data_IF_039338771320
#
_entry.id   IF_039338771320
#
_cell.length_a   1.000
_cell.length_b   1.000
_cell.length_c   1.000
_cell.angle_alpha   90.00
_cell.angle_beta   90.00
_cell.angle_gamma   90.00
#
_symmetry.space_group_name_H-M   'P 1'
#
loop_
_entity.id
_entity.type
_entity.pdbx_description
1 polymer ?
#
# COMPACT_ATOMS: atom_id res chain seq x y z
N UNK A 1 -26.25 -34.67 3.10
CA UNK A 1 -26.28 -32.69 3.18
C UNK A 1 -25.29 -32.21 2.15
N UNK A 2 -25.71 -31.78 1.17
CA UNK A 2 -24.46 -31.55 0.02
C UNK A 2 -23.64 -30.40 0.65
N UNK A 3 -22.54 -30.52 0.74
CA UNK A 3 -22.00 -29.13 0.63
C UNK A 3 -21.77 -28.29 -0.82
N UNK A 4 -22.17 -26.80 -0.68
CA UNK A 4 -22.22 -25.93 -1.27
C UNK A 4 -21.28 -25.68 -1.97
N UNK A 5 -20.29 -26.04 -3.19
CA UNK A 5 -19.34 -25.62 -3.54
C UNK A 5 -19.30 -24.66 -4.55
N UNK A 6 -18.33 -23.33 -4.30
CA UNK A 6 -18.37 -22.60 -4.89
C UNK A 6 -18.28 -22.77 -6.54
N UNK A 7 -18.83 -22.57 -7.66
CA UNK A 7 -18.01 -22.91 -9.05
C UNK A 7 -16.86 -21.59 -9.46
N UNK A 8 -16.47 -21.87 -10.43
CA UNK A 8 -15.17 -20.58 -10.68
C UNK A 8 -15.81 -19.75 -10.89
N UNK A 9 -17.11 -19.45 -11.21
CA UNK A 9 -17.81 -17.72 -11.85
C UNK A 9 -17.64 -16.96 -10.78
N UNK A 10 -18.32 -17.94 -9.63
CA UNK A 10 -18.24 -17.20 -7.94
C UNK A 10 -17.39 -17.08 -7.56
N UNK A 11 -16.08 -18.09 -7.61
CA UNK A 11 -15.10 -17.83 -7.35
C UNK A 11 -14.11 -16.20 -7.76
N UNK A 12 -14.63 -16.33 -9.31
CA UNK A 12 -13.87 -15.55 -10.01
C UNK A 12 -14.62 -13.87 -9.64
N UNK A 13 -15.90 -13.70 -9.60
CA UNK A 13 -16.70 -13.02 -8.87
C UNK A 13 -16.28 -12.30 -7.51
N UNK A 14 -15.57 -13.45 -6.31
CA UNK A 14 -15.17 -12.90 -5.37
C UNK A 14 -13.95 -12.29 -5.54
N UNK A 15 -12.77 -12.92 -6.38
CA UNK A 15 -11.80 -11.82 -6.69
C UNK A 15 -11.78 -10.59 -7.25
N UNK A 16 -12.41 -10.10 -8.10
CA UNK A 16 -13.38 -9.07 -8.46
C UNK A 16 -13.69 -8.08 -7.37
N UNK A 17 -14.56 -8.80 -6.36
CA UNK A 17 -14.58 -7.91 -5.74
C UNK A 17 -13.31 -7.64 -4.19
N UNK A 18 -12.15 -8.44 -4.02
CA UNK A 18 -11.21 -8.39 -3.62
C UNK A 18 -10.54 -7.09 -4.21
N UNK A 19 -10.08 -7.75 -5.32
CA UNK A 19 -9.55 -6.21 -6.25
C UNK A 19 -9.91 -5.14 -6.05
N UNK A 20 -11.41 -5.04 -6.20
CA UNK A 20 -11.71 -3.54 -6.15
C UNK A 20 -11.57 -2.72 -5.31
N UNK A 21 -11.51 -3.89 -3.86
CA UNK A 21 -11.45 -3.65 -2.24
C UNK A 21 -9.91 -3.20 -2.25
N UNK A 22 -9.16 -3.76 -3.02
CA UNK A 22 -7.20 -3.51 -2.96
C UNK A 22 -7.19 -2.31 -3.55
N UNK A 23 -7.63 -1.96 -4.84
CA UNK A 23 -7.72 -0.55 -5.51
C UNK A 23 -8.00 0.22 -4.39
N UNK A 24 -9.56 0.13 -3.47
CA UNK A 24 -9.88 1.37 -2.84
C UNK A 24 -8.71 2.10 -1.77
N UNK A 25 -8.22 0.72 -1.66
CA UNK A 25 -7.36 0.77 -0.11
C UNK A 25 -5.74 1.58 -1.02
N UNK A 26 -5.58 1.27 -1.93
CA UNK A 26 -4.38 1.92 -2.65
C UNK A 26 -4.95 3.67 -2.95
N UNK A 27 -5.66 3.40 -3.67
CA UNK A 27 -6.35 5.24 -3.37
C UNK A 27 -6.06 5.99 -2.11
N UNK A 28 -6.82 5.02 -0.84
CA UNK A 28 -6.96 5.85 0.27
C UNK A 28 -5.70 6.14 0.83
N UNK A 29 -4.23 4.98 0.24
CA UNK A 29 -2.84 5.33 0.87
C UNK A 29 -2.24 6.44 0.35
N UNK A 30 -2.53 6.85 -0.98
CA UNK A 30 -2.27 7.47 -1.74
C UNK A 30 -3.16 9.07 -1.23
N UNK A 31 -4.27 9.05 -0.94
CA UNK A 31 -4.65 10.07 -0.50
C UNK A 31 -3.95 10.60 0.74
N UNK A 32 -3.20 9.44 1.81
CA UNK A 32 -3.22 10.15 2.93
C UNK A 32 -1.17 10.69 2.90
N UNK A 33 -0.83 9.77 1.60
CA UNK A 33 0.84 10.14 1.25
C UNK A 33 0.76 11.81 0.91
N UNK A 34 -0.64 12.33 0.23
CA UNK A 34 -0.49 13.60 -0.30
C UNK A 34 -0.70 14.46 0.89
N UNK A 35 -1.05 13.88 1.69
CA UNK A 35 -1.49 14.69 3.33
C UNK A 35 -0.08 14.29 4.24
N UNK A 36 0.92 14.15 3.54
CA UNK A 36 1.71 13.99 4.53
C UNK A 36 2.57 14.57 4.00
N UNK A 37 3.03 14.62 2.49
CA UNK A 37 3.36 15.74 2.18
C UNK A 37 3.03 17.05 2.33
N UNK A 38 2.28 17.44 2.72
CA UNK A 38 1.81 18.99 2.94
C UNK A 38 1.92 19.32 4.47
N UNK A 39 1.81 18.33 5.38
CA UNK A 39 2.84 18.76 6.65
C UNK A 39 4.07 18.54 6.58
N UNK A 40 4.46 17.63 6.24
CA UNK A 40 6.06 17.64 6.05
C UNK A 40 6.96 18.90 5.11
N UNK A 41 6.06 19.77 4.12
CA UNK A 41 6.34 20.61 3.73
C UNK A 41 6.45 22.19 4.96
N UNK A 42 5.40 22.14 5.61
CA UNK A 42 5.16 23.25 6.58
C UNK A 42 6.10 22.81 7.31
N UNK A 43 6.58 21.65 8.17
CA UNK A 43 7.53 21.57 8.69
C UNK A 43 9.37 21.30 8.64
N UNK A 44 8.92 21.51 7.15
CA UNK A 44 10.35 21.53 6.55
C UNK A 44 11.46 20.41 6.56
N UNK A 45 10.43 18.98 6.57
CA UNK A 45 10.76 17.90 6.38
C UNK A 45 11.31 17.13 5.36
N UNK A 46 12.20 16.31 5.23
CA UNK A 46 12.35 16.01 3.92
C UNK A 46 10.93 14.68 3.64
N UNK A 47 10.57 14.21 2.18
CA UNK A 47 9.62 13.34 2.24
C UNK A 47 10.35 11.79 2.06
N UNK A 48 11.40 11.89 1.79
CA UNK A 48 12.40 10.46 1.98
C UNK A 48 12.90 10.31 3.61
N UNK A 49 12.33 9.21 3.87
CA UNK A 49 12.64 8.57 5.68
C UNK A 49 13.13 7.20 5.05
N UNK A 50 14.56 7.13 4.93
CA UNK A 50 14.94 5.71 4.94
C UNK A 50 14.62 5.04 6.71
N UNK A 51 14.91 5.08 7.57
CA UNK A 51 14.21 4.80 8.71
C UNK A 51 12.68 4.41 9.23
N UNK A 52 11.92 5.28 8.56
CA UNK A 52 10.94 4.76 8.85
C UNK A 52 10.14 3.93 7.54
N UNK A 53 11.38 3.75 6.61
CA UNK A 53 10.96 2.79 5.33
C UNK A 53 11.05 1.32 6.34
N UNK A 54 12.49 1.61 6.70
CA UNK A 54 12.75 0.08 7.19
C UNK A 54 11.79 -0.31 8.04
N UNK A 55 11.07 0.51 9.05
CA UNK A 55 10.51 -0.18 9.74
C UNK A 55 9.53 -0.54 9.65
N UNK A 56 8.40 0.30 8.17
CA UNK A 56 7.46 -0.09 8.03
C UNK A 56 7.42 -1.62 7.07
N UNK A 57 8.71 -1.92 7.18
CA UNK A 57 8.91 -3.10 6.10
C UNK A 57 9.01 -4.50 6.83
N UNK A 58 9.58 -4.13 7.98
CA UNK A 58 9.94 -4.64 9.57
C UNK A 58 8.55 -5.30 9.69
N UNK A 59 7.45 -4.83 9.91
CA UNK A 59 6.19 -4.56 10.36
C UNK A 59 5.23 -5.29 9.33
N UNK A 60 5.39 -5.05 8.45
CA UNK A 60 4.67 -6.03 7.07
C UNK A 60 5.11 -7.22 6.59
N UNK A 61 5.84 -7.30 6.81
CA UNK A 61 6.97 -8.96 7.04
C UNK A 61 6.51 -9.26 8.46
N UNK A 62 6.16 -8.92 9.37
CA UNK A 62 5.50 -9.73 10.46
C UNK A 62 4.51 -9.99 9.88
N UNK A 63 3.55 -9.03 9.89
CA UNK A 63 2.41 -9.54 9.98
C UNK A 63 2.04 -9.99 8.90
N UNK A 64 2.56 -10.33 8.01
CA UNK A 64 2.85 -10.82 6.02
C UNK A 64 2.38 -12.35 7.00
N UNK A 65 3.59 -12.64 7.62
CA UNK A 65 4.12 -14.02 8.08
C UNK A 65 2.78 -14.61 9.37
N UNK A 66 2.37 -13.44 10.23
CA UNK A 66 0.79 -14.11 10.83
C UNK A 66 -0.16 -14.66 10.14
N UNK A 67 -0.30 -14.03 8.62
CA UNK A 67 -1.02 -13.70 7.74
C UNK A 67 -0.85 -15.30 6.85
N UNK A 68 0.21 -15.68 7.20
CA UNK A 68 1.13 -16.68 5.97
C UNK A 68 0.63 -16.78 4.34
N UNK A 69 1.36 -15.16 4.82
CA UNK A 69 2.33 -14.75 3.41
C UNK A 69 3.50 -15.06 3.09
N UNK A 70 3.86 -15.27 1.51
CA UNK A 70 5.72 -15.56 1.66
C UNK A 70 6.01 -13.85 1.57
N UNK A 71 7.07 -14.01 2.09
CA UNK A 71 8.09 -12.58 2.06
C UNK A 71 8.29 -11.92 0.83
N UNK A 72 8.35 -13.16 -0.17
CA UNK A 72 8.83 -13.23 -1.21
C UNK A 72 7.26 -11.92 -2.45
N UNK A 73 6.24 -12.41 -1.87
CA UNK A 73 5.22 -11.23 -2.16
C UNK A 73 4.98 -9.87 -1.68
N UNK A 74 5.01 -10.22 0.01
CA UNK A 74 4.82 -9.26 0.95
C UNK A 74 6.25 -8.06 0.58
N UNK A 75 6.82 -8.31 0.56
CA UNK A 75 8.22 -7.34 0.32
C UNK A 75 8.07 -6.86 -1.01
N UNK A 76 8.15 -7.24 -1.79
CA UNK A 76 8.28 -6.63 -3.46
C UNK A 76 6.71 -5.84 -3.90
N UNK A 77 5.50 -6.15 -3.15
CA UNK A 77 4.46 -5.42 -3.04
C UNK A 77 4.76 -4.04 -2.05
N UNK A 78 5.48 -4.04 -1.26
CA UNK A 78 5.35 -2.58 0.19
C UNK A 78 6.47 -2.30 -0.47
N UNK A 79 7.08 -2.41 -1.00
CA UNK A 79 8.95 -1.66 -1.42
C UNK A 79 8.04 -1.07 -2.83
N UNK A 80 7.26 -1.34 -3.77
CA UNK A 80 6.00 -0.91 -4.69
C UNK A 80 5.53 0.34 -4.42
N UNK A 81 4.88 0.37 -2.92
CA UNK A 81 3.53 1.17 -2.43
C UNK A 81 4.83 2.28 -1.96
N UNK A 82 6.04 2.16 -1.44
CA UNK A 82 6.61 2.91 -0.11
C UNK A 82 7.25 4.11 -1.72
N UNK A 83 7.76 3.51 -2.76
CA UNK A 83 8.40 4.35 -4.36
C UNK A 83 6.98 4.66 -4.46
N UNK A 84 5.75 4.31 -4.57
CA UNK A 84 4.66 4.80 -5.08
C UNK A 84 4.02 6.66 -3.95
N UNK A 85 4.54 6.02 -2.94
CA UNK A 85 3.63 6.93 -1.79
C UNK A 85 4.99 8.34 -2.25
N UNK A 86 6.44 7.72 -1.95
CA UNK A 86 7.30 9.35 -2.45
C UNK A 86 6.95 9.67 -3.67
N UNK A 87 6.59 9.25 -4.74
CA UNK A 87 6.12 9.16 -5.71
C UNK A 87 5.07 10.37 -5.91
N UNK A 88 3.57 10.23 -4.86
CA UNK A 88 3.03 10.65 -4.57
C UNK A 88 3.05 12.17 -4.13
N UNK A 89 4.07 12.03 -3.07
CA UNK A 89 4.78 13.14 -2.30
C UNK A 89 5.13 14.07 -2.99
N UNK A 90 6.00 13.52 -4.03
CA UNK A 90 6.95 14.59 -4.46
C UNK A 90 5.95 15.63 -5.63
N UNK A 91 5.36 14.95 -6.35
CA UNK A 91 4.62 15.59 -7.06
C UNK A 91 3.36 17.08 -6.23
N UNK A 92 3.50 16.58 -5.27
CA UNK A 92 2.92 17.62 -4.08
C UNK A 92 3.67 18.89 -3.83
N UNK A 93 5.10 19.32 -4.64
CA UNK A 93 6.43 20.09 -4.32
C UNK A 93 5.72 21.07 -4.92
N UNK A 94 5.96 22.35 -4.53
CA UNK A 94 5.31 23.53 -5.12
C UNK A 94 6.36 23.73 -6.62
N UNK A 95 6.03 23.67 -7.61
CA UNK A 95 6.96 23.79 -9.13
C UNK A 95 7.53 25.31 -8.82
N UNK A 96 8.93 25.40 -8.66
CA UNK A 96 9.52 26.67 -8.59
C UNK A 96 9.52 27.22 -9.92
N UNK A 97 9.10 28.74 -9.97
CA UNK A 97 8.92 29.76 -10.82
C UNK A 97 9.74 30.43 -10.91
#
# INVERSE_FOLDING_TARGET
MSEQREGLAELRARFDAIDSELLRLVAARRAVSRRMAAVKLAEGLPFHDPAREAALLARVQADGSRLNLPDALVKPLFLLLLADSLQVQRQEEPTAT
#
